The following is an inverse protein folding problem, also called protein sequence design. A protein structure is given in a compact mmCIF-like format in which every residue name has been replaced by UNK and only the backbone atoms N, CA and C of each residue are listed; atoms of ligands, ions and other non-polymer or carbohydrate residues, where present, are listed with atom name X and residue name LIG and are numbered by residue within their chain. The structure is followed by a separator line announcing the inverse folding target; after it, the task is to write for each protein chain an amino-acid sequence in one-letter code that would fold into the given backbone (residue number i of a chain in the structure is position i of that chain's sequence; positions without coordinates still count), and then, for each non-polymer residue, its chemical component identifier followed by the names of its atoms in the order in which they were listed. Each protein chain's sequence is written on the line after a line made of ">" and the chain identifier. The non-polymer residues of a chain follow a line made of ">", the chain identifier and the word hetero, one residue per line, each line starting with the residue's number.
data_IF_045647410804
#
_entry.id   IF_045647410804
#
_cell.length_a   1.000
_cell.length_b   1.000
_cell.length_c   1.000
_cell.angle_alpha   90.00
_cell.angle_beta   90.00
_cell.angle_gamma   90.00
#
_symmetry.space_group_name_H-M   'P 1'
#
loop_
_entity.id
_entity.type
_entity.pdbx_description
1 polymer ?
#
# COMPACT_ATOMS: atom_id res chain seq x y z
N UNK A 1 -0.51 15.42 -0.94
CA UNK A 1 0.15 16.17 0.57
C UNK A 1 -0.40 17.59 0.70
N UNK A 2 -0.94 17.97 1.89
CA UNK A 2 -1.34 19.72 2.69
C UNK A 2 -0.10 20.38 2.36
N UNK A 3 -0.39 20.94 1.65
CA UNK A 3 0.04 22.17 1.98
C UNK A 3 0.09 23.14 3.04
N UNK A 4 0.88 23.19 4.67
CA UNK A 4 0.67 24.26 5.28
C UNK A 4 0.59 25.87 5.35
N UNK A 5 0.03 26.95 5.95
CA UNK A 5 0.51 27.77 5.86
C UNK A 5 1.59 28.52 6.36
N UNK A 6 2.46 27.38 6.87
CA UNK A 6 3.69 27.51 7.65
C UNK A 6 4.88 27.68 6.69
N UNK A 7 4.70 26.75 5.78
CA UNK A 7 5.59 26.54 4.26
C UNK A 7 5.43 27.72 3.50
N UNK A 8 4.80 28.07 3.52
CA UNK A 8 4.04 29.44 2.48
C UNK A 8 4.69 30.69 3.01
N UNK A 9 4.48 30.51 3.91
CA UNK A 9 5.05 31.94 5.21
C UNK A 9 5.98 31.90 5.16
N UNK A 10 7.21 30.58 5.89
CA UNK A 10 8.54 30.78 5.27
C UNK A 10 9.05 31.08 4.15
N UNK A 11 8.72 30.53 3.09
CA UNK A 11 9.06 30.76 1.57
C UNK A 11 9.00 32.47 1.38
N UNK A 12 7.56 33.04 1.42
CA UNK A 12 7.73 34.47 1.72
C UNK A 12 8.21 34.92 1.88
N UNK A 13 8.69 34.78 3.45
CA UNK A 13 9.70 35.38 4.51
C UNK A 13 10.73 35.29 3.79
N UNK A 14 11.35 34.25 3.14
CA UNK A 14 12.57 33.95 2.39
C UNK A 14 13.44 34.88 1.53
N UNK A 15 11.87 35.17 0.80
CA UNK A 15 12.20 35.65 -0.63
C UNK A 15 12.45 37.37 0.07
N UNK A 16 11.78 37.81 0.84
CA UNK A 16 11.33 39.07 1.48
C UNK A 16 12.68 39.67 1.93
N UNK A 17 13.22 38.42 2.61
CA UNK A 17 14.64 38.97 3.21
C UNK A 17 15.73 38.75 3.00
N UNK A 18 15.93 38.00 2.18
CA UNK A 18 16.84 37.33 1.04
C UNK A 18 17.74 36.30 1.65
N UNK A 19 17.28 35.75 2.63
CA UNK A 19 18.33 34.73 3.57
C UNK A 19 17.19 33.59 3.78
N UNK A 20 17.67 32.48 4.23
CA UNK A 20 17.18 31.43 4.96
C UNK A 20 16.08 31.34 6.31
N UNK A 21 15.09 31.19 5.67
CA UNK A 21 14.32 30.93 7.23
C UNK A 21 13.72 29.85 7.73
N UNK A 22 13.95 29.71 8.73
CA UNK A 22 13.48 28.19 9.75
C UNK A 22 12.01 28.11 9.96
N UNK A 23 10.94 27.54 9.78
CA UNK A 23 9.44 27.09 10.73
C UNK A 23 9.97 25.84 11.20
N UNK A 24 9.50 25.89 12.55
CA UNK A 24 9.20 24.25 12.83
C UNK A 24 7.84 24.72 13.97
N UNK A 25 6.75 23.99 13.42
CA UNK A 25 5.83 24.33 14.79
C UNK A 25 6.13 23.33 15.96
N UNK A 26 5.25 23.67 17.45
CA UNK A 26 5.27 22.86 17.83
C UNK A 26 4.00 21.70 18.08
N UNK A 27 4.14 20.66 19.48
CA UNK A 27 3.04 20.03 19.32
C UNK A 27 1.53 20.49 19.75
N UNK A 28 1.34 21.05 19.70
CA UNK A 28 0.37 22.32 20.37
C UNK A 28 -0.44 22.67 18.80
N UNK A 29 0.86 23.17 18.21
CA UNK A 29 0.11 23.95 16.92
C UNK A 29 -0.09 22.27 15.70
N UNK A 30 0.68 21.37 15.73
CA UNK A 30 0.43 20.40 15.00
C UNK A 30 -0.74 19.62 15.42
N UNK A 31 -1.20 19.69 16.77
CA UNK A 31 -2.38 18.79 17.16
C UNK A 31 -3.96 19.78 16.95
N UNK A 32 -3.86 20.94 16.84
CA UNK A 32 -4.93 22.06 16.24
C UNK A 32 -4.73 22.39 14.94
N UNK A 33 -3.72 22.22 14.04
CA UNK A 33 -3.33 22.89 12.65
C UNK A 33 -3.27 22.02 11.90
N UNK A 34 -2.83 21.38 11.58
CA UNK A 34 -2.74 20.52 10.72
C UNK A 34 -3.70 19.06 10.12
N UNK A 35 -3.43 18.19 9.10
CA UNK A 35 -5.04 17.71 8.92
C UNK A 35 -5.18 16.75 9.72
N UNK A 36 -6.34 16.90 10.48
CA UNK A 36 -7.06 16.06 11.51
C UNK A 36 -7.50 14.72 10.62
N UNK A 37 -7.84 13.63 11.49
CA UNK A 37 -8.42 12.44 10.57
C UNK A 37 -9.22 11.40 11.47
N UNK A 38 -10.33 11.02 10.38
CA UNK A 38 -11.48 10.66 10.53
C UNK A 38 -12.88 11.35 10.13
N UNK A 39 -13.09 11.56 11.26
CA UNK A 39 -14.45 12.42 11.88
C UNK A 39 -15.84 12.28 10.38
N UNK A 40 -16.52 10.81 10.55
CA UNK A 40 -17.37 10.68 9.61
C UNK A 40 -18.46 10.03 10.76
N UNK A 41 -19.38 10.52 10.36
CA UNK A 41 -20.37 9.87 11.12
C UNK A 41 -21.00 8.79 10.26
N UNK A 42 -21.15 7.51 10.15
CA UNK A 42 -21.85 6.59 9.10
C UNK A 42 -23.17 5.77 9.88
N UNK A 43 -24.07 6.23 8.79
CA UNK A 43 -25.15 4.93 9.33
C UNK A 43 -25.28 3.73 8.48
N UNK A 44 -24.79 2.52 8.68
CA UNK A 44 -24.60 1.15 7.81
C UNK A 44 -26.04 0.50 8.20
N UNK A 45 -26.56 -0.17 7.19
CA UNK A 45 -27.61 -0.90 7.03
C UNK A 45 -27.20 -2.16 6.01
N UNK A 46 -27.44 -3.54 6.19
CA UNK A 46 -27.06 -4.35 6.02
C UNK A 46 -28.31 -5.53 5.47
N UNK A 47 -28.71 -6.19 4.72
CA UNK A 47 -29.56 -7.09 4.23
C UNK A 47 -29.02 -8.22 4.07
N UNK A 48 -29.43 -9.56 4.67
CA UNK A 48 -29.32 -10.75 4.46
C UNK A 48 -30.38 -11.76 4.61
N UNK A 49 -29.97 -13.23 4.06
CA UNK A 49 -30.94 -13.94 4.80
C UNK A 49 -30.75 -14.61 6.08
N UNK A 50 -32.31 -15.20 6.61
CA UNK A 50 -32.35 -16.25 7.64
C UNK A 50 -30.64 -16.78 8.07
N UNK A 51 -30.50 -17.65 6.91
CA UNK A 51 -29.38 -18.45 6.84
C UNK A 51 -27.76 -17.83 6.84
N UNK A 52 -27.82 -16.11 6.87
CA UNK A 52 -26.44 -15.58 7.04
C UNK A 52 -25.88 -15.28 5.70
N UNK A 53 -26.56 -15.27 4.42
CA UNK A 53 -26.24 -15.01 3.12
C UNK A 53 -26.03 -13.06 3.43
N UNK A 54 -25.30 -12.41 2.90
CA UNK A 54 -25.30 -11.01 2.86
C UNK A 54 -25.57 -10.83 1.86
N UNK A 55 -26.61 -9.97 1.19
CA UNK A 55 -27.29 -9.67 0.05
C UNK A 55 -27.19 -7.98 -0.50
N UNK A 56 -26.86 -7.46 0.64
CA UNK A 56 -26.93 -6.10 0.07
C UNK A 56 -26.06 -5.21 1.78
N UNK A 57 -25.72 -3.91 1.03
CA UNK A 57 -25.10 -3.12 2.30
C UNK A 57 -25.45 -1.39 1.50
N UNK A 58 -26.06 -1.10 2.63
CA UNK A 58 -26.17 0.23 2.58
C UNK A 58 -25.83 1.34 3.37
N UNK A 59 -25.41 3.09 2.83
CA UNK A 59 -24.34 3.55 3.74
C UNK A 59 -25.37 4.80 3.65
N UNK A 60 -25.36 5.44 4.60
CA UNK A 60 -25.59 7.65 4.26
C UNK A 60 -24.29 7.99 5.73
N UNK A 61 -23.91 8.64 5.02
CA UNK A 61 -21.84 9.21 5.94
C UNK A 61 -22.52 10.83 5.72
N UNK A 62 -21.94 11.50 6.85
CA UNK A 62 -21.98 12.79 6.87
C UNK A 62 -20.48 12.85 7.11
N UNK A 63 -19.57 13.79 6.70
CA UNK A 63 -17.90 14.00 6.60
C UNK A 63 -17.76 15.59 7.04
N UNK A 64 -17.45 15.47 8.43
CA UNK A 64 -17.23 17.03 8.75
C UNK A 64 -15.24 17.25 7.70
N UNK A 65 -15.37 18.56 7.24
CA UNK A 65 -13.87 18.46 6.63
C UNK A 65 -13.26 20.02 7.32
N UNK A 66 -14.46 20.58 8.66
CA UNK A 66 -13.32 21.22 9.03
C UNK A 66 -13.81 23.14 7.86
N UNK A 67 -13.18 24.01 8.14
CA UNK A 67 -13.32 25.23 7.82
C UNK A 67 -13.06 25.36 5.89
N UNK A 68 -12.59 24.50 5.67
CA UNK A 68 -11.56 24.24 4.42
C UNK A 68 -12.04 23.03 3.84
N UNK A 69 -11.93 22.94 2.36
CA UNK A 69 -11.78 21.23 2.23
C UNK A 69 -10.32 20.57 1.88
N UNK A 70 -9.44 20.42 3.26
CA UNK A 70 -8.12 20.52 2.67
C UNK A 70 -7.86 18.72 2.63
N UNK A 71 -8.75 17.97 2.37
CA UNK A 71 -9.26 16.71 1.84
C UNK A 71 -7.68 16.11 1.29
N UNK A 72 -6.82 15.14 1.34
CA UNK A 72 -5.83 14.90 0.42
C UNK A 72 -6.44 13.30 -0.19
N UNK A 73 -7.10 13.93 -1.16
CA UNK A 73 -7.49 12.30 -2.54
C UNK A 73 -7.75 12.82 -3.60
N UNK A 74 -7.10 11.69 -4.83
CA UNK A 74 -7.41 12.07 -6.01
C UNK A 74 -8.64 12.62 -6.14
N UNK A 75 -8.71 13.68 -7.62
CA UNK A 75 -9.33 14.35 -7.95
C UNK A 75 -10.96 14.04 -8.17
N UNK A 76 -11.19 12.77 -8.43
CA UNK A 76 -12.08 12.01 -9.48
C UNK A 76 -13.10 11.19 -7.66
N UNK A 77 -12.20 11.05 -6.71
CA UNK A 77 -12.55 10.37 -5.66
C UNK A 77 -12.54 11.43 -4.39
N UNK A 78 -13.74 12.64 -3.89
CA UNK A 78 -13.79 13.42 -2.81
C UNK A 78 -14.15 12.37 -2.11
N UNK A 79 -14.97 11.58 -2.10
CA UNK A 79 -14.48 10.77 -0.85
C UNK A 79 -13.24 9.61 -0.06
N UNK A 80 -12.32 9.84 -1.32
CA UNK A 80 -11.48 9.23 -1.07
C UNK A 80 -11.95 7.32 -1.79
N UNK A 81 -11.23 6.37 -1.35
CA UNK A 81 -11.63 5.15 -1.77
C UNK A 81 -12.52 4.53 -0.77
N UNK A 82 -13.63 5.09 0.02
CA UNK A 82 -14.77 4.48 0.56
C UNK A 82 -15.23 3.93 -0.05
N UNK A 83 -15.76 3.80 -0.84
CA UNK A 83 -16.65 2.51 -2.06
C UNK A 83 -15.89 1.32 -1.81
N UNK A 84 -14.72 1.05 -1.15
CA UNK A 84 -14.11 -0.39 -1.15
C UNK A 84 -15.70 -0.83 0.09
N UNK A 85 -16.46 -0.15 0.63
CA UNK A 85 -17.16 -0.93 2.07
C UNK A 85 -17.56 -2.05 1.84
N UNK A 86 -17.99 -2.65 0.73
CA UNK A 86 -18.18 -4.06 1.06
C UNK A 86 -17.39 -4.83 1.14
N UNK A 87 -16.14 -4.18 1.32
CA UNK A 87 -15.31 -5.03 2.38
C UNK A 87 -14.59 -7.16 1.43
N UNK A 88 -14.58 -7.43 2.52
CA UNK A 88 -14.11 -9.20 1.82
C UNK A 88 -15.52 -10.10 1.65
N UNK A 89 -16.05 -9.55 1.29
CA UNK A 89 -17.85 -10.05 1.43
C UNK A 89 -18.62 -10.15 -0.23
N UNK A 90 -19.10 -11.20 -0.75
CA UNK A 90 -19.80 -11.74 -2.12
C UNK A 90 -21.02 -11.31 -2.12
N UNK A 91 -21.56 -9.89 -2.40
CA UNK A 91 -23.18 -9.24 -1.92
C UNK A 91 -23.85 -9.02 -3.44
N UNK A 92 -24.85 -9.27 -3.68
CA UNK A 92 -25.66 -9.27 -4.57
C UNK A 92 -25.95 -7.45 -5.18
N UNK A 93 -25.89 -5.83 -4.20
CA UNK A 93 -26.10 -4.99 -4.07
C UNK A 93 -25.74 -4.30 -3.06
N UNK A 94 -25.18 -2.91 -3.51
CA UNK A 94 -24.31 -1.94 -2.70
C UNK A 94 -24.69 -0.77 -2.96
N UNK A 95 -24.66 0.37 -1.97
CA UNK A 95 -25.18 1.63 -2.33
C UNK A 95 -24.59 2.48 -0.80
N UNK A 96 -23.91 3.75 -1.34
CA UNK A 96 -23.47 4.59 -0.36
C UNK A 96 -24.10 6.11 -1.25
N UNK A 97 -24.35 6.75 -0.04
CA UNK A 97 -24.22 8.60 -0.40
C UNK A 97 -23.40 9.00 1.16
N UNK A 98 -22.69 9.91 0.79
CA UNK A 98 -21.77 10.81 1.41
C UNK A 98 -22.20 12.34 1.11
N UNK A 99 -21.87 12.82 2.09
CA UNK A 99 -22.76 14.15 2.65
C UNK A 99 -21.62 14.87 3.16
N UNK A 100 -20.03 15.87 2.59
CA UNK A 100 -19.73 16.75 2.99
C UNK A 100 -20.22 17.78 3.69
N UNK A 101 -19.46 18.35 5.07
CA UNK A 101 -19.75 19.36 5.57
C UNK A 101 -18.95 20.46 5.93
N UNK A 102 -18.94 21.73 5.98
CA UNK A 102 -17.83 23.05 6.60
C UNK A 102 -18.28 22.75 8.42
N UNK A 103 -17.51 22.99 8.45
CA UNK A 103 -17.69 23.32 10.48
C UNK A 103 -16.52 24.18 11.06
N UNK A 104 -16.66 24.80 12.50
CA UNK A 104 -15.30 25.85 12.70
C UNK A 104 -14.09 24.76 13.08
N UNK A 105 -13.77 23.99 12.40
CA UNK A 105 -12.55 23.12 13.08
C UNK A 105 -11.50 23.29 12.03
N UNK A 106 -10.17 23.20 12.04
CA UNK A 106 -9.18 22.92 10.90
C UNK A 106 -9.56 22.07 10.19
N UNK A 107 -9.10 21.87 8.36
CA UNK A 107 -9.18 21.11 7.44
C UNK A 107 -8.32 19.96 7.70
N UNK A 108 -9.24 19.10 6.91
CA UNK A 108 -8.38 17.61 7.37
C UNK A 108 -8.95 16.48 6.50
N UNK A 109 -9.27 15.45 7.34
CA UNK A 109 -9.67 14.17 6.87
C UNK A 109 -9.37 12.95 6.97
N UNK A 110 -8.51 12.67 5.33
CA UNK A 110 -7.14 11.84 5.19
C UNK A 110 -5.92 11.94 5.73
N UNK A 111 -6.01 11.66 6.76
CA UNK A 111 -4.89 11.55 7.37
C UNK A 111 -4.51 10.19 7.82
N UNK A 112 -3.48 9.84 8.99
CA UNK A 112 -2.92 8.84 9.78
C UNK A 112 -3.36 7.62 9.36
N UNK A 113 -2.84 6.75 8.25
CA UNK A 113 -3.15 5.64 7.79
C UNK A 113 -3.90 5.64 7.57
N UNK A 114 -4.71 6.09 6.80
CA UNK A 114 -6.24 5.65 6.05
C UNK A 114 -6.58 5.52 5.30
N UNK A 115 -5.20 5.20 4.09
CA UNK A 115 -5.53 4.51 2.28
C UNK A 115 -6.47 5.51 1.53
N UNK A 116 -6.74 6.66 1.81
CA UNK A 116 -7.95 7.33 1.28
C UNK A 116 -9.12 6.71 1.82
N UNK A 117 -9.33 7.13 3.34
CA UNK A 117 -10.99 7.13 3.87
C UNK A 117 -11.02 5.42 4.27
N UNK A 118 -10.42 4.19 3.51
CA UNK A 118 -10.51 2.48 3.87
C UNK A 118 -10.67 2.50 5.74
N UNK A 119 -9.85 3.23 6.26
CA UNK A 119 -10.59 2.83 7.46
C UNK A 119 -12.00 2.94 7.85
N UNK A 120 -12.30 3.99 7.84
CA UNK A 120 -14.07 4.22 7.68
C UNK A 120 -14.75 2.84 6.97
N UNK A 121 -14.30 2.94 6.08
CA UNK A 121 -14.80 2.14 5.19
C UNK A 121 -14.95 0.60 5.65
N UNK A 122 -13.81 -0.08 5.99
CA UNK A 122 -13.60 -1.59 6.92
C UNK A 122 -14.16 -1.74 8.26
N UNK A 123 -13.98 -0.32 8.71
CA UNK A 123 -14.80 0.20 10.20
C UNK A 123 -16.37 0.00 10.09
N UNK A 124 -17.03 0.36 9.04
CA UNK A 124 -18.01 0.08 8.38
C UNK A 124 -18.75 -1.13 8.27
N UNK A 125 -17.99 -2.04 7.28
CA UNK A 125 -18.90 -2.75 7.11
C UNK A 125 -18.36 -3.75 7.76
N UNK A 126 -16.89 -3.86 8.73
CA UNK A 126 -16.69 -5.34 10.06
C UNK A 126 -17.46 -5.00 11.15
N UNK A 127 -18.57 -3.90 11.27
CA UNK A 127 -19.02 -3.65 12.54
C UNK A 127 -20.40 -4.05 12.30
N UNK A 128 -20.90 -3.57 10.94
CA UNK A 128 -22.72 -3.94 10.63
C UNK A 128 -22.53 -5.59 10.66
N UNK A 129 -21.09 -6.09 9.88
CA UNK A 129 -21.27 -7.99 9.70
C UNK A 129 -21.13 -8.15 11.28
N UNK A 130 -20.60 -7.25 12.45
CA UNK A 130 -20.88 -8.61 13.88
C UNK A 130 -21.94 -7.82 14.10
N UNK A 131 -22.39 -6.75 14.09
CA UNK A 131 -24.43 -6.40 14.72
C UNK A 131 -25.21 -7.63 13.75
N UNK A 132 -24.92 -7.64 12.33
CA UNK A 132 -25.96 -9.24 12.08
C UNK A 132 -25.68 -10.73 12.28
N UNK A 133 -24.44 -10.82 13.08
CA UNK A 133 -23.52 -11.49 13.62
C UNK A 133 -24.26 -12.51 15.00
N UNK A 134 -24.44 -11.14 15.53
CA UNK A 134 -25.45 -10.77 16.67
C UNK A 134 -27.05 -11.23 16.84
N UNK A 135 -27.65 -10.23 15.54
CA UNK A 135 -28.93 -10.68 15.22
C UNK A 135 -29.41 -11.85 15.00
N UNK A 136 -28.95 -12.57 13.97
CA UNK A 136 -28.50 -14.12 13.58
C UNK A 136 -28.20 -14.98 14.57
N UNK A 137 -27.77 -14.67 15.80
CA UNK A 137 -27.22 -15.55 16.98
C UNK A 137 -26.27 -16.59 16.22
N UNK A 138 -25.17 -16.40 15.19
CA UNK A 138 -23.95 -17.01 14.43
C UNK A 138 -22.64 -16.43 14.75
N UNK A 139 -21.93 -17.39 15.33
CA UNK A 139 -20.48 -17.01 15.21
C UNK A 139 -20.33 -16.17 14.10
N UNK A 140 -19.59 -14.79 14.62
CA UNK A 140 -19.00 -13.87 13.66
C UNK A 140 -17.95 -14.34 12.87
N UNK A 141 -17.12 -15.65 13.52
CA UNK A 141 -16.41 -15.54 12.22
C UNK A 141 -16.79 -16.59 11.42
N UNK A 142 -17.46 -17.20 11.82
CA UNK A 142 -18.27 -18.12 10.65
C UNK A 142 -19.34 -17.57 9.48
N UNK A 143 -19.82 -16.45 10.46
CA UNK A 143 -20.72 -15.28 9.37
C UNK A 143 -19.85 -15.33 8.20
N UNK A 144 -18.36 -14.57 8.86
CA UNK A 144 -17.54 -14.11 7.85
C UNK A 144 -17.05 -15.13 6.75
N UNK A 145 -16.73 -16.49 6.96
CA UNK A 145 -16.53 -17.53 6.33
C UNK A 145 -17.52 -18.11 5.45
N UNK A 146 -18.57 -18.29 5.79
CA UNK A 146 -19.76 -17.99 4.52
C UNK A 146 -20.23 -17.13 3.59
N UNK A 147 -19.57 -15.55 3.93
CA UNK A 147 -19.80 -14.85 3.01
C UNK A 147 -18.66 -14.17 2.16
N UNK A 148 -17.50 -14.58 2.17
CA UNK A 148 -15.84 -14.30 1.49
C UNK A 148 -16.24 -14.60 -0.21
N UNK A 149 -15.45 -13.37 -0.38
CA UNK A 149 -15.45 -13.53 -2.04
C UNK A 149 -13.65 -15.22 -1.80
N UNK A 150 -14.70 -15.87 -2.98
CA UNK A 150 -13.81 -16.83 -3.25
C UNK A 150 -12.47 -16.82 -4.30
N UNK A 151 -11.38 -17.79 -4.10
CA UNK A 151 -10.29 -17.42 -4.44
C UNK A 151 -10.53 -17.48 -6.17
N UNK A 152 -11.63 -18.55 -6.56
CA UNK A 152 -11.59 -18.52 -8.10
C UNK A 152 -12.43 -17.01 -8.70
N UNK A 153 -13.09 -16.48 -7.93
CA UNK A 153 -13.72 -15.10 -8.19
C UNK A 153 -12.84 -14.35 -8.69
N UNK A 154 -10.92 -14.36 -8.33
CA UNK A 154 -10.66 -13.01 -8.56
C UNK A 154 -9.84 -13.17 -9.94
N UNK A 155 -9.97 -12.27 -10.75
CA UNK A 155 -9.86 -10.51 -9.94
C UNK A 155 -11.21 -9.98 -10.22
N UNK A 156 -11.46 -9.83 -8.92
CA UNK A 156 -13.11 -9.88 -8.25
C UNK A 156 -14.03 -8.72 -8.75
N UNK A 157 -14.90 -8.15 -9.23
CA UNK A 157 -15.77 -7.00 -9.62
C UNK A 157 -16.80 -6.33 -8.82
N UNK A 158 -16.11 -5.95 -7.46
CA UNK A 158 -17.27 -5.41 -6.34
C UNK A 158 -18.62 -4.60 -7.19
N UNK A 159 -19.36 -4.72 -6.09
CA UNK A 159 -20.68 -3.77 -6.49
C UNK A 159 -20.70 -2.31 -6.53
N UNK A 160 -19.81 -1.94 -5.98
CA UNK A 160 -19.09 -0.19 -5.95
C UNK A 160 -17.93 -0.23 -7.05
N UNK A 161 -17.72 -1.15 -8.38
CA UNK A 161 -16.74 -0.90 -9.15
C UNK A 161 -15.57 -0.95 -9.09
N UNK A 162 -14.79 -1.69 -8.57
CA UNK A 162 -13.63 -1.90 -7.92
C UNK A 162 -13.07 -3.23 -8.17
N UNK A 163 -12.23 -3.17 -8.84
CA UNK A 163 -11.04 -4.77 -9.23
C UNK A 163 -10.21 -5.37 -8.45
N UNK A 164 -11.05 -6.24 -7.05
CA UNK A 164 -9.50 -6.85 -6.34
C UNK A 164 -9.01 -7.83 -7.21
N UNK A 165 -7.72 -7.68 -6.64
CA UNK A 165 -6.42 -8.46 -8.27
C UNK A 165 -6.32 -9.73 -8.07
N UNK A 166 -6.32 -10.29 -6.15
CA UNK A 166 -6.44 -11.76 -6.17
C UNK A 166 -6.77 -11.65 -3.97
N UNK A 167 -7.17 -12.62 -3.90
CA UNK A 167 -7.63 -12.81 -2.96
C UNK A 167 -7.62 -14.51 -2.27
N UNK A 168 -7.22 -15.20 -1.07
CA UNK A 168 -7.20 -16.66 -0.68
C UNK A 168 -7.65 -15.90 1.14
N UNK A 169 -9.18 -16.03 1.45
CA UNK A 169 -9.30 -15.18 2.37
C UNK A 169 -9.62 -16.54 3.71
N UNK A 170 -10.20 -17.29 2.97
CA UNK A 170 -10.51 -18.70 4.22
C UNK A 170 -9.29 -19.03 4.87
N UNK A 171 -8.38 -19.68 4.42
CA UNK A 171 -7.04 -20.08 4.72
C UNK A 171 -6.04 -18.77 5.42
N UNK A 172 -6.61 -16.98 5.78
CA UNK A 172 -6.05 -16.38 6.46
C UNK A 172 -7.02 -16.14 7.64
N UNK A 173 -8.14 -16.27 7.31
CA UNK A 173 -9.24 -16.58 8.53
C UNK A 173 -9.22 -17.67 9.51
N UNK A 174 -8.86 -18.82 8.99
CA UNK A 174 -8.45 -20.05 9.74
C UNK A 174 -7.08 -20.12 10.68
N UNK A 175 -6.29 -19.66 9.29
CA UNK A 175 -5.17 -19.00 10.39
C UNK A 175 -4.73 -18.44 11.55
N UNK A 176 -5.19 -17.21 11.33
CA UNK A 176 -5.74 -16.21 12.43
C UNK A 176 -6.56 -16.96 13.77
N UNK A 177 -7.50 -17.57 13.37
CA UNK A 177 -8.65 -18.49 14.34
C UNK A 177 -7.76 -19.38 14.99
N UNK A 178 -6.95 -20.32 14.61
CA UNK A 178 -5.54 -21.16 14.92
C UNK A 178 -4.92 -20.55 15.45
N UNK A 179 -3.80 -19.55 15.73
CA UNK A 179 -3.32 -18.44 15.93
C UNK A 179 -3.66 -18.34 17.22
N UNK A 180 -4.97 -17.38 17.84
CA UNK A 180 -5.97 -17.08 18.64
C UNK A 180 -6.19 -18.30 19.57
N UNK A 181 -6.57 -19.13 19.01
CA UNK A 181 -7.15 -20.34 19.71
C UNK A 181 -8.64 -20.22 19.97
N UNK A 182 -9.14 -19.97 18.65
CA UNK A 182 -10.29 -19.27 18.74
C UNK A 182 -11.71 -20.15 19.49
N UNK A 183 -11.94 -21.36 19.02
CA UNK A 183 -12.77 -21.98 19.79
C UNK A 183 -12.53 -22.34 21.12
N UNK A 184 -11.09 -22.53 22.12
CA UNK A 184 -11.36 -22.60 23.77
C UNK A 184 -11.58 -21.38 23.84
N UNK A 185 -11.38 -19.98 23.18
CA UNK A 185 -11.87 -18.65 23.59
C UNK A 185 -13.15 -18.86 23.62
N UNK A 186 -13.81 -19.04 22.62
CA UNK A 186 -15.00 -19.56 22.90
C UNK A 186 -15.57 -19.61 23.98
N UNK A 187 -15.49 -20.81 24.22
CA UNK A 187 -16.03 -21.58 25.38
C UNK A 187 -15.68 -20.80 26.89
N UNK A 188 -13.95 -20.51 27.08
CA UNK A 188 -13.81 -19.68 28.10
C UNK A 188 -15.05 -17.78 28.26
N UNK A 189 -15.14 -17.58 27.18
CA UNK A 189 -16.06 -16.59 26.87
C UNK A 189 -17.26 -16.69 27.64
N UNK A 190 -17.82 -17.83 27.16
CA UNK A 190 -19.21 -18.38 27.96
C UNK A 190 -19.43 -18.67 29.50
N UNK A 191 -17.84 -19.07 30.04
CA UNK A 191 -17.48 -19.82 31.20
C UNK A 191 -17.20 -18.34 32.19
N UNK A 192 -16.81 -17.41 31.61
CA UNK A 192 -16.16 -16.00 32.57
C UNK A 192 -18.03 -15.31 32.41
N UNK A 193 -18.44 -15.27 31.04
CA UNK A 193 -19.75 -14.68 31.15
C UNK A 193 -20.88 -15.17 32.39
N UNK A 194 -20.75 -16.65 32.60
CA UNK A 194 -21.88 -17.24 33.89
C UNK A 194 -21.55 -16.92 35.18
N UNK A 195 -19.94 -16.57 34.77
CA UNK A 195 -19.49 -15.52 36.65
C UNK A 195 -19.70 -14.10 36.75
N UNK A 196 -20.14 -13.37 35.47
CA UNK A 196 -20.86 -12.08 35.81
C UNK A 196 -19.08 -11.28 35.00
N UNK A 197 -18.21 -11.86 34.74
CA UNK A 197 -17.15 -11.24 34.37
C UNK A 197 -17.19 -11.01 32.75
N UNK A 198 -16.33 -9.87 32.07
CA UNK A 198 -16.61 -9.19 30.48
C UNK A 198 -15.31 -9.87 30.18
N UNK A 199 -15.50 -10.73 29.10
CA UNK A 199 -14.81 -10.84 28.03
C UNK A 199 -14.99 -10.75 26.89
N UNK A 200 -14.23 -9.53 25.94
CA UNK A 200 -14.70 -10.04 24.42
C UNK A 200 -13.74 -10.30 23.90
N UNK A 201 -14.43 -11.02 22.43
CA UNK A 201 -13.17 -11.40 21.48
C UNK A 201 -13.70 -10.53 19.74
N UNK A 202 -12.96 -9.52 19.60
CA UNK A 202 -13.26 -9.46 18.24
C UNK A 202 -12.83 -9.92 16.80
N UNK A 203 -13.02 -9.61 16.18
CA UNK A 203 -12.40 -10.11 14.86
C UNK A 203 -12.74 -8.95 13.59
N UNK A 204 -12.40 -9.18 12.71
CA UNK A 204 -12.34 -8.03 11.76
C UNK A 204 -10.77 -9.03 10.39
N UNK A 205 -11.96 -9.03 9.69
CA UNK A 205 -11.42 -9.67 8.13
C UNK A 205 -11.63 -7.89 6.82
N UNK A 206 -10.39 -7.85 6.59
CA UNK A 206 -10.50 -6.86 6.03
C UNK A 206 -9.33 -6.89 4.54
N UNK A 207 -10.18 -6.07 3.54
CA UNK A 207 -9.93 -5.89 2.28
C UNK A 207 -8.97 -4.73 1.97
N UNK A 208 -8.06 -3.94 1.93
CA UNK A 208 -7.49 -2.73 1.96
C UNK A 208 -7.35 -2.73 0.06
N UNK A 209 -7.16 -0.93 -0.31
CA UNK A 209 -7.15 -0.82 -1.78
C UNK A 209 -5.93 0.44 -1.32
N UNK A 210 -4.82 -0.32 -2.29
CA UNK A 210 -3.47 0.90 -1.82
C UNK A 210 -2.42 0.80 -3.57
N UNK A 211 -2.09 1.30 -3.43
CA UNK A 211 -1.31 1.40 -4.85
C UNK A 211 -2.32 2.58 -5.99
N UNK A 212 -2.46 3.70 -5.28
CA UNK A 212 -2.85 4.61 -6.20
C UNK A 212 -2.24 5.45 -6.87
N UNK A 213 -3.11 5.17 -8.14
CA UNK A 213 -1.97 5.00 -9.36
C UNK A 213 -2.61 5.00 -10.69
N UNK A 214 -3.35 4.62 -11.37
CA UNK A 214 -3.81 4.19 -12.27
C UNK A 214 -4.55 5.81 -13.03
N UNK A 215 -3.74 6.50 -14.05
CA UNK A 215 -3.16 7.67 -14.61
C UNK A 215 -4.72 7.69 -15.45
N UNK A 216 -5.69 6.68 -15.86
CA UNK A 216 -7.06 7.23 -16.41
C UNK A 216 -7.97 7.40 -15.29
N UNK A 217 -7.83 7.31 -14.52
CA UNK A 217 -8.73 7.66 -12.92
C UNK A 217 -8.23 8.53 -11.78
N UNK A 218 -7.08 8.05 -11.70
CA UNK A 218 -6.38 9.11 -10.31
C UNK A 218 -5.53 10.02 -10.97
N UNK A 219 -5.52 11.33 -10.54
CA UNK A 219 -4.61 12.09 -10.54
C UNK A 219 -4.75 12.98 -8.78
N UNK A 220 -3.64 13.68 -8.59
CA UNK A 220 -3.49 15.04 -7.47
C UNK A 220 -2.91 16.01 -8.44
N UNK A 221 -4.14 16.82 -8.17
CA UNK A 221 -3.85 18.53 -9.28
C UNK A 221 -4.08 18.52 -10.43
N UNK A 222 -3.94 17.46 -11.29
CA UNK A 222 -4.23 16.54 -12.50
C UNK A 222 -2.65 16.19 -12.98
N UNK A 223 -2.14 15.86 -12.01
CA UNK A 223 -0.56 15.22 -12.09
C UNK A 223 -1.04 13.18 -11.99
N UNK A 224 -0.95 12.82 -12.76
CA UNK A 224 -1.41 11.33 -12.77
C UNK A 224 -0.56 10.57 -11.86
N UNK A 225 -1.26 9.94 -11.15
CA UNK A 225 -0.37 9.22 -9.78
C UNK A 225 0.59 8.10 -10.13
N UNK A 226 1.24 8.35 -11.03
CA UNK A 226 2.68 7.53 -11.20
C UNK A 226 3.82 7.77 -10.41
N UNK A 227 5.20 6.95 -10.30
CA UNK A 227 5.76 7.20 -9.69
C UNK A 227 7.34 6.70 -10.57
N UNK A 228 8.56 7.83 -11.00
CA UNK A 228 9.66 7.46 -11.68
C UNK A 228 10.93 6.46 -10.66
N UNK A 229 11.50 6.15 -11.39
CA UNK A 229 12.63 5.03 -11.08
C UNK A 229 13.60 5.90 -11.99
N UNK A 230 14.82 5.83 -11.64
CA UNK A 230 16.57 5.67 -12.22
C UNK A 230 17.54 5.01 -11.61
N UNK A 231 18.18 3.48 -12.31
CA UNK A 231 18.98 2.77 -11.97
C UNK A 231 20.19 3.30 -12.49
N UNK A 232 21.45 3.55 -11.92
CA UNK A 232 22.91 3.93 -12.81
C UNK A 232 23.58 2.76 -12.33
N UNK A 233 24.64 1.71 -13.18
CA UNK A 233 24.94 0.72 -12.33
C UNK A 233 26.54 1.72 -13.20
N UNK A 234 27.44 1.91 -12.06
CA UNK A 234 29.19 2.07 -12.07
C UNK A 234 29.37 1.38 -12.46
N UNK A 235 31.00 1.92 -13.04
CA UNK A 235 31.85 1.13 -13.86
C UNK A 235 32.64 -0.59 -12.84
N UNK A 236 32.62 -0.17 -11.22
CA UNK A 236 32.75 -0.95 -10.48
C UNK A 236 31.62 -2.18 -9.97
N UNK A 237 30.37 -2.20 -10.63
CA UNK A 237 29.16 -3.00 -10.50
C UNK A 237 28.76 -2.40 -9.23
N UNK A 238 28.61 -1.28 -8.56
CA UNK A 238 28.10 -0.87 -7.31
C UNK A 238 27.03 0.19 -8.38
N UNK A 239 25.80 0.71 -7.57
CA UNK A 239 24.41 0.92 -7.99
C UNK A 239 24.11 2.03 -7.19
N UNK A 240 23.25 3.24 -7.77
CA UNK A 240 22.65 4.03 -7.34
C UNK A 240 21.48 4.09 -8.19
N UNK A 241 20.30 3.95 -7.12
CA UNK A 241 18.35 3.73 -7.44
C UNK A 241 18.11 5.20 -6.43
N UNK A 242 17.85 5.63 -7.82
CA UNK A 242 16.79 6.65 -7.54
C UNK A 242 15.23 6.78 -7.38
N UNK A 243 14.57 7.33 -6.11
CA UNK A 243 12.97 6.67 -6.68
C UNK A 243 12.75 8.15 -6.61
N UNK A 244 11.56 8.04 -6.58
CA UNK A 244 10.39 9.61 -6.96
C UNK A 244 9.68 9.66 -4.83
N UNK A 245 9.45 8.50 -5.12
CA UNK A 245 8.62 8.11 -3.29
C UNK A 245 9.67 8.76 -2.16
N UNK A 246 9.18 8.95 -1.09
CA UNK A 246 9.59 9.49 -0.02
C UNK A 246 9.86 8.74 1.15
N UNK A 247 11.12 8.57 1.96
CA UNK A 247 10.71 7.84 3.26
C UNK A 247 10.20 8.66 4.81
N UNK A 248 9.89 8.04 5.22
CA UNK A 248 9.75 8.63 6.68
C UNK A 248 9.60 7.66 7.87
N UNK A 249 10.48 6.54 7.54
CA UNK A 249 10.72 5.46 8.29
C UNK A 249 10.38 3.96 8.46
N UNK A 250 9.96 3.72 7.06
CA UNK A 250 9.51 2.37 6.52
C UNK A 250 10.14 1.78 5.67
N UNK A 251 11.55 1.86 6.04
CA UNK A 251 12.83 1.20 5.23
C UNK A 251 12.65 1.02 3.78
N UNK A 252 12.35 2.17 2.33
CA UNK A 252 12.59 2.24 1.51
C UNK A 252 14.25 2.00 1.12
N UNK A 253 15.07 2.64 1.60
CA UNK A 253 16.36 2.47 1.65
C UNK A 253 16.95 1.30 1.23
N UNK A 254 16.36 0.26 2.41
CA UNK A 254 16.68 -0.73 2.40
C UNK A 254 16.00 -1.82 1.49
N UNK A 255 14.61 -1.73 1.19
CA UNK A 255 13.11 -3.05 0.45
C UNK A 255 13.69 -2.58 -0.81
N UNK A 256 14.13 -1.16 -1.42
CA UNK A 256 14.17 -1.00 -2.59
C UNK A 256 15.68 -1.73 -3.45
N UNK A 257 16.33 -1.55 -2.65
CA UNK A 257 18.17 -2.22 -2.89
C UNK A 257 17.97 -3.84 -2.80
N UNK A 258 17.00 -4.29 -1.85
CA UNK A 258 16.69 -5.63 -1.97
C UNK A 258 15.80 -5.98 -3.17
N UNK A 259 14.71 -5.34 -4.04
CA UNK A 259 13.89 -5.75 -4.99
C UNK A 259 14.99 -5.31 -6.34
N UNK A 260 15.95 -4.43 -6.23
CA UNK A 260 17.08 -4.08 -7.49
C UNK A 260 18.14 -5.31 -7.28
N UNK A 261 18.35 -5.89 -6.18
CA UNK A 261 19.42 -6.88 -5.86
C UNK A 261 18.47 -8.03 -6.51
N UNK A 262 17.53 -8.44 -6.34
CA UNK A 262 17.00 -9.50 -6.75
C UNK A 262 16.64 -9.56 -8.25
N UNK A 263 16.63 -8.45 -8.89
CA UNK A 263 16.31 -8.46 -10.37
C UNK A 263 17.43 -8.38 -11.37
N UNK A 264 19.06 -7.99 -10.68
CA UNK A 264 20.27 -7.68 -10.97
C UNK A 264 21.33 -8.37 -10.58
N UNK A 265 21.26 -9.36 -9.50
CA UNK A 265 22.12 -9.89 -8.53
C UNK A 265 23.53 -8.54 -8.30
N UNK A 266 23.50 -7.39 -7.84
CA UNK A 266 24.18 -6.79 -7.33
C UNK A 266 23.83 -7.12 -5.50
N UNK A 267 25.01 -7.68 -4.95
CA UNK A 267 24.63 -7.15 -3.51
C UNK A 267 23.32 -5.83 -3.01
N UNK A 268 22.63 -5.77 -1.77
CA UNK A 268 21.57 -4.62 -1.53
C UNK A 268 22.73 -3.45 -0.65
N UNK A 269 24.01 -4.28 -0.23
CA UNK A 269 24.89 -3.23 0.06
C UNK A 269 25.51 -2.21 -0.69
N UNK A 270 25.71 -2.71 -1.67
CA UNK A 270 26.54 -2.10 -2.79
C UNK A 270 25.36 -1.32 -3.74
N UNK A 271 24.13 -1.36 -3.48
CA UNK A 271 22.90 -0.22 -3.85
C UNK A 271 22.59 1.14 -2.94
N UNK A 272 23.27 1.59 -3.49
CA UNK A 272 22.68 3.54 -2.61
C UNK A 272 21.17 3.24 -3.26
N UNK A 273 20.26 3.94 -2.51
CA UNK A 273 18.64 4.01 -2.87
C UNK A 273 18.69 5.69 -2.42
N UNK A 274 18.38 6.40 -2.90
CA UNK A 274 18.33 8.14 -2.84
C UNK A 274 16.25 8.40 -3.11
N UNK A 275 16.07 9.02 -2.29
CA UNK A 275 15.08 9.81 -2.60
C UNK A 275 14.56 11.46 -1.54
N UNK A 276 13.76 12.12 -2.28
CA UNK A 276 13.53 13.20 -1.24
C UNK A 276 14.03 14.74 -2.45
N UNK A 277 15.36 14.28 -3.24
CA UNK A 277 15.48 15.45 -3.52
C UNK A 277 15.07 15.39 -4.75
N UNK A 278 14.50 16.83 -5.02
CA UNK A 278 14.12 16.75 -6.23
C UNK A 278 14.70 17.75 -7.56
N UNK A 279 15.89 18.30 -7.49
CA UNK A 279 16.55 17.93 -8.12
C UNK A 279 17.58 17.36 -8.87
N UNK A 280 17.70 15.61 -7.77
CA UNK A 280 17.98 15.01 -8.37
C UNK A 280 17.53 13.51 -8.20
N UNK A 281 16.46 13.33 -8.05
CA UNK A 281 15.44 12.43 -8.13
C UNK A 281 14.27 12.34 -9.11
N UNK A 282 14.08 11.77 -9.94
CA UNK A 282 12.47 11.34 -11.17
C UNK A 282 11.36 11.96 -9.79
N UNK A 283 10.74 12.67 -11.06
CA UNK A 283 9.32 13.16 -10.85
C UNK A 283 8.41 11.08 -10.65
N UNK A 284 7.49 12.12 -9.39
CA UNK A 284 6.58 11.32 -8.69
C UNK A 284 5.34 11.86 -7.46
N UNK A 285 4.60 10.94 -7.12
CA UNK A 285 3.78 11.61 -6.01
C UNK A 285 4.02 11.52 -5.03
N UNK A 286 5.13 10.82 -4.21
CA UNK A 286 5.53 10.66 -2.81
C UNK A 286 5.00 9.13 -2.16
N UNK A 287 5.10 9.62 -1.15
CA UNK A 287 4.71 8.39 0.04
C UNK A 287 3.43 8.69 1.19
N UNK A 288 1.87 7.50 0.03
CA UNK A 288 1.36 7.73 1.36
C UNK A 288 0.45 6.78 0.85
N UNK A 289 -0.91 6.72 1.74
CA UNK A 289 -2.09 5.69 1.08
C UNK A 289 -0.99 4.14 0.53
N UNK A 290 -0.04 3.59 1.28
CA UNK A 290 0.53 2.87 1.04
C UNK A 290 1.04 2.37 -0.27
N UNK A 291 1.51 3.54 -1.25
CA UNK A 291 1.69 3.25 -2.68
C UNK A 291 3.21 3.22 -3.00
N UNK A 292 3.67 2.72 -2.03
CA UNK A 292 5.35 3.05 -2.38
C UNK A 292 6.13 1.53 -2.67
N UNK A 293 5.46 0.71 -2.49
CA UNK A 293 5.82 -1.03 -2.91
C UNK A 293 4.58 -0.76 -4.18
N UNK A 294 3.49 -0.43 -4.42
CA UNK A 294 2.75 -1.29 -5.65
C UNK A 294 3.06 -0.17 -6.65
N UNK A 295 3.55 1.11 -6.80
CA UNK A 295 4.43 2.27 -7.79
C UNK A 295 5.31 1.88 -7.51
N UNK A 296 6.17 2.73 -6.62
CA UNK A 296 7.24 2.98 -6.46
C UNK A 296 7.96 1.61 -6.46
N UNK A 297 7.95 0.25 -6.04
CA UNK A 297 8.42 -0.83 -6.36
C UNK A 297 8.42 -1.97 -7.62
N UNK A 298 7.52 -1.57 -7.92
CA UNK A 298 7.31 -1.69 -9.62
C UNK A 298 8.17 -1.11 -10.44
N UNK A 299 8.02 0.53 -10.44
CA UNK A 299 9.01 1.33 -10.99
C UNK A 299 10.22 0.61 -11.23
N UNK A 300 11.04 0.56 -9.94
CA UNK A 300 12.60 0.03 -9.43
C UNK A 300 12.62 -1.39 -10.21
N UNK A 301 11.67 -2.55 -9.64
CA UNK A 301 11.95 -3.54 -10.69
C UNK A 301 12.17 -3.58 -12.09
N UNK A 302 11.06 -2.93 -12.72
CA UNK A 302 11.35 -2.63 -14.11
C UNK A 302 12.41 -1.26 -15.11
N UNK A 303 13.17 -0.83 -13.98
CA UNK A 303 14.09 -0.23 -14.14
C UNK A 303 15.40 -1.00 -14.45
N UNK A 304 15.15 -2.07 -13.47
CA UNK A 304 16.35 -3.26 -13.19
C UNK A 304 16.77 -3.79 -14.47
N UNK A 305 14.87 -4.63 -14.74
CA UNK A 305 14.72 -5.47 -15.95
C UNK A 305 15.32 -5.08 -16.89
N UNK A 306 14.72 -3.13 -17.38
CA UNK A 306 15.47 -2.38 -18.24
C UNK A 306 16.66 -2.39 -18.51
N UNK A 307 17.88 -2.27 -17.06
CA UNK A 307 19.41 -2.61 -16.87
C UNK A 307 19.36 -3.49 -17.70
N UNK A 308 19.28 -4.84 -16.93
CA UNK A 308 19.35 -6.14 -17.55
C UNK A 308 19.03 -6.84 -18.82
N UNK A 309 18.23 -6.20 -19.64
CA UNK A 309 17.90 -5.89 -21.01
C UNK A 309 18.99 -5.46 -21.99
N UNK A 310 19.96 -4.26 -21.47
CA UNK A 310 20.91 -3.65 -22.01
C UNK A 310 22.28 -4.44 -21.17
N UNK A 311 21.84 -5.07 -20.64
CA UNK A 311 23.18 -5.84 -20.09
C UNK A 311 23.63 -6.83 -20.44
N UNK A 312 22.20 -7.60 -21.08
CA UNK A 312 22.60 -8.87 -21.89
C UNK A 312 22.88 -8.32 -23.44
N UNK A 313 22.64 -7.36 -24.00
CA UNK A 313 23.03 -6.93 -25.06
C UNK A 313 24.50 -6.56 -25.37
N UNK A 314 24.85 -6.01 -24.57
CA UNK A 314 26.10 -5.84 -23.98
C UNK A 314 27.41 -7.70 -23.92
N UNK A 315 26.43 -8.09 -22.89
CA UNK A 315 27.35 -9.92 -22.72
C UNK A 315 27.22 -10.57 -24.15
N UNK A 316 26.16 -10.10 -24.87
CA UNK A 316 26.33 -10.68 -26.49
C UNK A 316 27.51 -10.36 -26.95
N UNK A 317 27.62 -9.66 -26.99
CA UNK A 317 28.94 -8.92 -27.68
C UNK A 317 30.36 -9.21 -26.69
N UNK A 318 30.22 -9.34 -25.43
CA UNK A 318 31.71 -10.02 -25.01
C UNK A 318 31.53 -11.39 -25.01
N UNK A 319 30.68 -12.15 -25.64
CA UNK A 319 30.58 -13.64 -25.56
C UNK A 319 30.70 -14.23 -27.14
N UNK A 320 30.49 -13.21 -27.93
CA UNK A 320 30.42 -13.77 -29.37
C UNK A 320 29.28 -14.42 -29.59
N UNK A 321 28.15 -14.34 -29.45
CA UNK A 321 26.88 -15.10 -29.55
C UNK A 321 25.76 -14.07 -29.33
N UNK A 322 24.80 -14.75 -30.24
CA UNK A 322 23.38 -13.96 -29.87
C UNK A 322 22.64 -13.80 -28.65
N UNK A 323 21.98 -12.99 -28.54
CA UNK A 323 21.24 -12.49 -27.45
C UNK A 323 20.49 -13.68 -26.98
N UNK A 324 20.01 -14.15 -27.87
CA UNK A 324 19.37 -15.40 -27.99
C UNK A 324 19.80 -17.11 -27.18
N UNK A 325 20.87 -16.99 -27.42
CA UNK A 325 22.07 -17.86 -26.91
C UNK A 325 22.36 -17.60 -25.44
N UNK A 326 21.87 -16.64 -24.23
CA UNK A 326 22.36 -16.48 -23.22
C UNK A 326 21.31 -16.89 -22.65
N UNK A 327 21.75 -17.16 -21.03
CA UNK A 327 21.06 -17.62 -20.51
C UNK A 327 21.17 -16.86 -19.12
N UNK A 328 20.05 -15.81 -17.93
CA UNK A 328 20.26 -15.14 -17.29
C UNK A 328 20.43 -16.32 -15.84
N UNK A 329 21.24 -16.00 -15.52
CA UNK A 329 21.43 -16.40 -13.55
C UNK A 329 21.86 -15.12 -12.57
N UNK A 330 21.10 -15.16 -11.85
CA UNK A 330 21.42 -13.55 -10.81
C UNK A 330 22.92 -12.96 -11.08
N UNK A 331 22.96 -12.44 -11.95
CA UNK A 331 24.43 -11.60 -11.52
C UNK A 331 24.96 -11.90 -12.86
N UNK A 332 24.71 -12.81 -13.49
CA UNK A 332 25.91 -12.99 -14.28
C UNK A 332 24.52 -13.79 -16.28
N UNK A 333 25.05 -13.39 -17.09
CA UNK A 333 24.95 -13.73 -18.63
C UNK A 333 25.76 -15.38 -18.47
N UNK A 334 24.88 -16.40 -19.34
CA UNK A 334 25.82 -17.56 -19.29
C UNK A 334 25.53 -18.03 -20.93
N UNK A 335 26.51 -19.00 -21.53
CA UNK A 335 25.90 -19.59 -23.17
C UNK A 335 25.53 -20.96 -22.79
N UNK A 336 24.04 -20.77 -23.30
CA UNK A 336 23.28 -21.75 -23.63
C UNK A 336 24.00 -23.29 -23.85
N UNK A 337 23.78 -24.38 -22.47
CA UNK A 337 24.32 -25.55 -22.88
C UNK A 337 26.03 -25.72 -22.31
N UNK A 338 26.83 -24.12 -21.95
CA UNK A 338 27.96 -24.10 -21.82
C UNK A 338 28.24 -23.09 -20.72
N UNK A 339 27.56 -23.04 -19.40
CA UNK A 339 27.74 -22.04 -18.45
C UNK A 339 29.22 -21.79 -18.13
N UNK A 340 30.27 -22.34 -18.60
CA UNK A 340 32.10 -21.88 -18.22
C UNK A 340 31.93 -20.61 -19.18
N UNK A 341 30.91 -20.17 -19.76
CA UNK A 341 31.20 -19.23 -21.13
C UNK A 341 30.22 -17.99 -20.49
N UNK A 342 30.88 -17.14 -19.46
CA UNK A 342 30.05 -16.38 -18.47
C UNK A 342 30.73 -15.07 -18.55
N UNK A 343 29.42 -14.49 -18.23
CA UNK A 343 29.98 -12.65 -18.24
C UNK A 343 29.43 -12.21 -16.74
N UNK A 344 29.77 -11.55 -15.76
CA UNK A 344 29.23 -10.96 -14.48
C UNK A 344 28.50 -9.56 -14.98
N UNK A 345 27.26 -9.65 -14.29
CA UNK A 345 27.31 -7.68 -14.13
C UNK A 345 27.93 -6.66 -14.05
N UNK A 346 29.19 -7.48 -13.14
CA UNK A 346 30.10 -6.22 -12.83
C UNK A 346 31.18 -6.14 -14.04
N UNK A 347 31.65 -7.30 -14.89
CA UNK A 347 32.35 -7.04 -16.04
C UNK A 347 31.58 -6.48 -16.98
N UNK A 348 30.35 -6.55 -17.05
CA UNK A 348 29.02 -5.99 -18.43
C UNK A 348 29.43 -4.51 -17.93
N UNK A 349 29.31 -3.89 -16.61
CA UNK A 349 29.29 -2.45 -16.27
C UNK A 349 30.48 -2.18 -16.29
N UNK A 350 31.98 -2.84 -16.15
CA UNK A 350 33.20 -2.40 -16.90
C UNK A 350 33.32 -1.91 -18.32
N UNK A 351 32.49 -3.31 -18.79
CA UNK A 351 32.73 -2.62 -20.39
C UNK A 351 31.85 -1.77 -21.07
N UNK A 352 30.63 -1.73 -20.20
CA UNK A 352 29.83 -0.51 -20.58
C UNK A 352 30.34 1.12 -20.72
N UNK A 353 31.20 0.85 -19.86
CA UNK A 353 31.75 2.46 -19.21
C UNK A 353 33.59 2.37 -19.60
N UNK A 354 33.78 1.27 -20.12
CA UNK A 354 35.30 1.17 -20.85
C UNK A 354 35.96 1.50 -22.24
N UNK A 355 36.93 0.85 -22.49
CA UNK A 355 37.48 1.33 -23.93
C UNK A 355 37.20 -0.06 -24.79
N UNK A 356 36.80 -0.04 -26.19
CA UNK A 356 36.20 -0.57 -27.13
C UNK A 356 34.86 -1.03 -27.60
N UNK A 357 34.64 -1.26 -28.21
CA UNK A 357 33.52 -1.16 -28.90
C UNK A 357 32.17 -2.02 -28.33
N UNK A 358 31.42 -1.04 -28.26
CA UNK A 358 29.90 -2.09 -27.55
C UNK A 358 29.09 -2.65 -29.25
N UNK A 359 28.21 -3.61 -29.14
CA UNK A 359 27.13 -3.81 -30.17
C UNK A 359 26.94 -2.57 -30.56
N UNK A 360 26.82 -2.72 -31.96
CA UNK A 360 26.19 -1.57 -33.01
C UNK A 360 24.60 -1.07 -32.50
N UNK A 361 24.77 0.28 -32.29
CA UNK A 361 23.60 1.08 -31.95
C UNK A 361 23.50 0.93 -30.23
N UNK A 362 24.30 0.24 -29.61
CA UNK A 362 24.07 0.65 -28.03
C UNK A 362 24.94 1.68 -27.41
N UNK A 363 24.61 2.62 -26.88
CA UNK A 363 25.29 3.90 -26.05
C UNK A 363 25.90 3.12 -24.75
N UNK A 364 27.13 3.85 -24.67
CA UNK A 364 27.59 3.72 -23.22
C UNK A 364 27.26 3.62 -21.61
N UNK A 365 28.02 2.98 -20.86
CA UNK A 365 26.79 3.14 -19.64
C UNK A 365 26.14 2.30 -19.49
N UNK A 366 25.83 1.95 -18.19
CA UNK A 366 24.53 1.34 -17.93
C UNK A 366 23.89 1.39 -16.73
N UNK A 367 22.48 2.02 -17.27
CA UNK A 367 21.43 2.89 -16.76
C UNK A 367 20.45 3.30 -17.64
N UNK A 368 19.10 3.25 -16.93
CA UNK A 368 17.90 3.64 -17.12
C UNK A 368 16.69 3.95 -16.07
N UNK A 369 15.83 4.85 -16.93
CA UNK A 369 14.82 5.39 -16.25
C UNK A 369 13.48 5.01 -16.37
N UNK A 370 12.33 4.71 -15.84
CA UNK A 370 11.33 4.66 -16.32
C UNK A 370 10.33 5.49 -14.90
N UNK A 371 8.88 5.90 -15.74
CA UNK A 371 8.11 6.04 -14.56
C UNK A 371 6.84 4.82 -14.91
N UNK A 372 6.62 4.50 -13.53
CA UNK A 372 5.28 3.29 -14.01
C UNK A 372 4.48 3.86 -13.24
N UNK A 373 3.31 3.73 -14.71
CA UNK A 373 1.95 3.95 -14.60
C UNK A 373 1.31 2.66 -14.20
N UNK A 374 0.33 2.22 -12.69
CA UNK A 374 -0.30 1.00 -12.44
C UNK A 374 -1.62 1.24 -13.42
N UNK A 375 -2.04 0.03 -13.57
CA UNK A 375 -3.69 -0.65 -14.48
C UNK A 375 -4.09 -0.97 -13.39
N UNK A 376 -3.86 -1.14 -12.24
CA UNK A 376 -4.62 -1.16 -10.93
C UNK A 376 -4.37 -1.16 -9.88
N UNK A 377 -5.39 -0.63 -8.84
CA UNK A 377 -4.87 -0.87 -7.03
C UNK A 377 -4.15 -2.33 -6.59
N UNK A 378 -4.11 -2.42 -5.63
CA UNK A 378 -3.26 -3.69 -5.36
C UNK A 378 -4.30 -4.04 -3.91
N UNK A 379 -4.50 -5.25 -3.56
CA UNK A 379 -5.48 -5.16 -2.55
C UNK A 379 -5.24 -6.15 -1.78
N UNK A 380 -4.39 -5.92 -1.04
CA UNK A 380 -3.94 -7.17 0.45
C UNK A 380 -5.07 -7.38 1.28
N UNK A 381 -5.03 -7.53 1.92
CA UNK A 381 -6.48 -8.31 3.28
C UNK A 381 -5.45 -9.10 4.22
N UNK A 382 -6.21 -8.89 5.41
CA UNK A 382 -5.91 -9.82 6.45
C UNK A 382 -7.04 -10.35 7.64
N UNK A 383 -6.80 -10.58 7.94
CA UNK A 383 -7.69 -11.70 9.50
C UNK A 383 -7.00 -11.12 10.72
N UNK A 384 -7.50 -10.13 11.82
CA UNK A 384 -7.14 -9.73 12.94
C UNK A 384 -8.54 -9.83 14.27
N UNK A 385 -7.63 -11.15 15.41
CA UNK A 385 -8.70 -11.30 16.44
C UNK A 385 -7.67 -10.52 17.48
N UNK A 386 -8.93 -10.01 18.25
CA UNK A 386 -8.30 -9.28 19.55
C UNK A 386 -9.09 -10.03 20.96
N UNK A 387 -8.73 -10.22 22.15
CA UNK A 387 -9.20 -10.78 23.00
C UNK A 387 -8.94 -9.65 24.19
N UNK A 388 -10.29 -8.68 24.68
CA UNK A 388 -9.98 -8.22 25.63
C UNK A 388 -10.85 -8.74 27.07
N UNK A 389 -10.19 -8.23 28.42
CA UNK A 389 -11.44 -8.63 29.48
C UNK A 389 -11.47 -6.87 29.86
N UNK A 390 -12.72 -6.90 30.19
CA UNK A 390 -13.26 -5.39 30.92
C UNK A 390 -13.54 -5.68 32.02
N UNK A 391 -13.37 -4.64 33.09
CA UNK A 391 -13.69 -4.49 34.65
C UNK A 391 -15.17 -3.95 34.54
N UNK A 392 -16.13 -4.75 35.00
CA UNK A 392 -17.11 -3.75 34.99
C UNK A 392 -17.48 -2.86 35.80
N UNK A 393 -16.87 -2.97 36.86
CA UNK A 393 -16.80 -1.32 37.81
C UNK A 393 -16.09 -0.27 37.73
N UNK A 394 -15.40 -0.16 36.60
CA UNK A 394 -14.15 0.87 36.12
C UNK A 394 -14.33 1.25 34.29
N UNK A 395 -15.01 0.34 33.57
CA UNK A 395 -15.10 0.02 32.52
C UNK A 395 -13.58 0.02 31.76
N UNK A 396 -12.80 -0.46 32.27
CA UNK A 396 -11.46 -0.22 32.18
C UNK A 396 -11.17 -1.66 31.01
N UNK A 397 -10.54 -1.72 29.87
CA UNK A 397 -10.67 -2.55 28.69
C UNK A 397 -9.07 -3.01 29.10
N UNK A 398 -8.53 -3.79 29.06
CA UNK A 398 -6.83 -4.90 28.86
C UNK A 398 -7.37 -5.74 27.91
N UNK A 399 -6.69 -4.92 27.16
CA UNK A 399 -6.15 -6.11 25.61
C UNK A 399 -5.35 -7.28 26.14
N UNK A 400 -5.61 -8.32 26.08
CA UNK A 400 -4.84 -9.54 26.40
C UNK A 400 -3.92 -9.99 25.78
N UNK A 401 -4.84 -10.53 24.42
CA UNK A 401 -3.93 -10.60 23.08
C UNK A 401 -4.47 -9.96 21.98
N UNK A 402 -3.66 -9.97 20.98
CA UNK A 402 -4.30 -9.23 19.78
C UNK A 402 -3.16 -10.56 18.40
N UNK A 403 -4.02 -11.15 17.83
CA UNK A 403 -3.21 -11.17 16.32
C UNK A 403 -3.70 -10.73 15.23
N UNK A 404 -2.53 -10.75 14.45
CA UNK A 404 -2.92 -10.28 13.01
C UNK A 404 -2.06 -11.27 12.24
N UNK A 405 -2.80 -11.49 11.07
CA UNK A 405 -2.57 -12.01 9.80
C UNK A 405 -2.64 -11.26 8.71
N UNK A 406 -1.68 -10.63 8.24
CA UNK A 406 -1.53 -9.59 6.71
C UNK A 406 -0.74 -10.79 5.35
N UNK A 407 -1.87 -10.57 4.42
CA UNK A 407 -1.21 -10.86 3.21
C UNK A 407 -1.41 -10.01 1.99
N UNK A 408 0.08 -9.63 2.24
CA UNK A 408 0.50 -8.12 1.00
C UNK A 408 0.98 -8.85 -0.33
N UNK A 409 1.09 -10.08 -0.65
CA UNK A 409 1.36 -11.01 -2.16
C UNK A 409 3.27 -10.98 -1.09
N UNK A 410 4.12 -10.87 -2.52
CA UNK A 410 5.37 -10.86 -2.78
C UNK A 410 6.35 -9.54 -1.83
#
# INVERSE_FOLDING_TARGET
>A
VPIYPGYVCAIVASLVVGKPVKWMEDRSENLVSTGFARDYIMRGEIAATKEGKILAIRTNVLADHGAFNGTAAPIKYPAGFFGVFTGSYDLEAAFCKMTAVYTNKAPGGVAYACSFRITEAVYLVERIVDCLAYELKMDPAELRLKNFIQPEQFPYTTKTGWVYDSGNYEPAMRLAMEMAGYADLRKEQAEKRARGELMGIGVSFFTEAVGAGPRKDMDILGLGMADGSELRIHPTGKAVLRVSCMSQGQGHETTYAQIVAEEIGIPPADIQVVNGDTDNTPSGLGTYGSRSTPVSGAAAALVARKVRDKAQIIASGMLEVSVADLEWEKGSFHVKGDPSKSVTIQAIAMRAHGAGDLPEGVEGGLEAQICYNPSNLTYPFGAYICVVDVDPGTAQVKVRSFVAVDDCGT
#
